data_IF_434054389488
#
_entry.id   IF_434054389488
#
_cell.length_a   1.000
_cell.length_b   1.000
_cell.length_c   1.000
_cell.angle_alpha   90.00
_cell.angle_beta   90.00
_cell.angle_gamma   90.00
#
_symmetry.space_group_name_H-M   'P 1'
#
loop_
_entity.id
_entity.type
_entity.pdbx_description
1 polymer ?
#
# COMPACT_ATOMS: atom_id res chain seq x y z
N UNK A 1 -6.73 -34.33 18.61
CA UNK A 1 -6.80 -33.23 17.86
C UNK A 1 -7.25 -32.34 19.00
N UNK A 2 -6.06 -30.96 18.62
CA UNK A 2 -6.28 -29.96 19.65
C UNK A 2 -6.87 -28.91 18.88
N UNK A 3 -8.05 -28.21 19.26
CA UNK A 3 -8.47 -27.00 18.90
C UNK A 3 -7.63 -26.04 18.41
N UNK A 4 -7.51 -25.39 17.37
CA UNK A 4 -6.69 -24.57 16.72
C UNK A 4 -7.26 -23.28 18.11
N UNK A 5 -6.67 -23.30 19.18
CA UNK A 5 -6.57 -22.70 20.40
C UNK A 5 -6.31 -21.39 19.89
N UNK A 6 -7.18 -20.21 20.46
CA UNK A 6 -6.45 -18.58 19.91
C UNK A 6 -5.19 -18.21 20.28
N UNK A 7 -4.48 -18.00 19.28
CA UNK A 7 -3.36 -17.89 19.65
C UNK A 7 -3.35 -16.38 20.53
N UNK A 8 -2.35 -16.84 21.09
CA UNK A 8 -1.70 -15.43 22.18
C UNK A 8 -0.68 -15.24 22.36
N UNK A 9 -0.18 -13.77 22.87
CA UNK A 9 0.82 -12.71 22.68
C UNK A 9 1.73 -13.71 23.63
N UNK A 10 1.64 -15.02 24.46
CA UNK A 10 2.77 -15.33 24.93
C UNK A 10 3.14 -16.58 24.61
N UNK A 11 2.20 -17.15 23.19
CA UNK A 11 2.75 -18.31 22.12
C UNK A 11 3.72 -17.24 21.18
N UNK A 12 3.75 -15.84 21.17
CA UNK A 12 4.87 -15.07 20.27
C UNK A 12 5.61 -14.79 21.05
N UNK A 13 6.20 -14.58 22.26
CA UNK A 13 6.88 -14.69 23.06
C UNK A 13 7.78 -16.27 23.23
N UNK A 14 6.93 -17.06 23.38
CA UNK A 14 7.54 -18.46 23.30
C UNK A 14 8.52 -18.71 21.77
N UNK A 15 7.32 -18.60 20.59
CA UNK A 15 8.22 -18.84 19.32
C UNK A 15 9.28 -17.46 18.99
N UNK A 16 9.49 -16.41 20.02
CA UNK A 16 10.68 -15.53 20.15
C UNK A 16 11.74 -15.97 20.55
N UNK A 17 11.76 -16.54 21.61
CA UNK A 17 12.77 -17.39 22.53
C UNK A 17 13.05 -18.72 21.33
N UNK A 18 12.32 -19.83 21.30
CA UNK A 18 12.83 -20.24 20.72
C UNK A 18 13.32 -19.92 19.04
N UNK A 19 13.39 -18.81 18.49
CA UNK A 19 13.76 -18.68 17.49
C UNK A 19 15.08 -17.88 17.53
N UNK A 20 15.52 -17.15 18.43
CA UNK A 20 16.64 -16.06 19.29
C UNK A 20 16.25 -14.62 18.52
N UNK A 21 15.32 -14.69 18.68
CA UNK A 21 14.13 -13.31 18.01
C UNK A 21 14.07 -12.51 19.49
N UNK A 22 14.44 -10.49 18.97
CA UNK A 22 14.56 -9.87 20.11
C UNK A 22 12.85 -9.16 19.08
N UNK A 23 11.80 -9.35 19.90
CA UNK A 23 10.77 -8.70 19.36
C UNK A 23 10.60 -7.08 19.06
N UNK A 24 11.47 -6.22 20.20
CA UNK A 24 11.50 -5.13 20.70
C UNK A 24 12.45 -4.42 19.80
N UNK A 25 13.77 -4.89 18.97
CA UNK A 25 14.74 -5.07 18.07
C UNK A 25 14.26 -5.10 16.73
N UNK A 26 13.54 -6.09 16.29
CA UNK A 26 13.31 -7.02 15.53
C UNK A 26 11.76 -7.23 15.11
N UNK A 27 10.95 -6.19 15.02
CA UNK A 27 9.42 -6.17 15.30
C UNK A 27 9.03 -7.00 13.72
N UNK A 28 10.13 -6.15 12.57
CA UNK A 28 9.33 -7.03 11.12
C UNK A 28 9.76 -8.07 11.22
N UNK A 29 10.00 -9.26 12.29
CA UNK A 29 9.87 -10.70 12.51
C UNK A 29 8.07 -11.19 13.10
N UNK A 30 7.62 -9.83 13.49
CA UNK A 30 6.26 -10.45 13.89
C UNK A 30 5.36 -11.54 13.34
N UNK A 31 4.47 -11.01 11.56
CA UNK A 31 4.39 -11.89 11.02
C UNK A 31 4.77 -13.31 11.09
N UNK A 32 6.15 -13.14 10.38
CA UNK A 32 6.86 -14.87 10.32
C UNK A 32 6.61 -15.57 11.47
N UNK A 33 7.08 -15.25 12.86
CA UNK A 33 6.37 -15.56 14.08
C UNK A 33 5.09 -15.86 14.36
N UNK A 34 4.19 -15.47 14.23
CA UNK A 34 2.84 -15.90 13.64
C UNK A 34 2.62 -16.52 12.84
N UNK A 35 3.36 -16.57 11.81
CA UNK A 35 2.92 -18.05 10.85
C UNK A 35 3.65 -19.12 11.04
N UNK A 36 4.35 -18.75 12.00
CA UNK A 36 5.46 -19.79 12.88
C UNK A 36 4.54 -20.79 13.81
N UNK A 37 3.96 -19.73 14.41
CA UNK A 37 2.65 -20.32 16.12
C UNK A 37 1.60 -20.89 15.26
N UNK A 38 1.23 -20.83 14.53
CA UNK A 38 -0.37 -21.47 13.71
C UNK A 38 0.25 -22.85 13.03
N UNK A 39 1.58 -22.91 12.19
CA UNK A 39 1.67 -23.70 11.07
C UNK A 39 1.80 -25.22 12.08
N UNK A 40 0.62 -25.55 10.88
CA UNK A 40 0.69 -27.33 11.79
C UNK A 40 1.95 -28.28 11.13
N UNK A 41 2.13 -29.71 11.77
CA UNK A 41 2.66 -30.38 11.37
C UNK A 41 2.32 -30.70 9.90
N UNK A 42 3.87 -31.25 9.24
CA UNK A 42 3.51 -31.71 7.65
C UNK A 42 2.70 -32.95 7.54
N UNK A 43 1.95 -33.42 6.38
CA UNK A 43 1.54 -34.49 6.47
C UNK A 43 2.88 -35.75 7.15
N UNK A 44 1.97 -36.76 7.80
CA UNK A 44 2.72 -38.06 8.26
C UNK A 44 3.95 -37.62 9.54
N UNK A 45 3.64 -36.68 9.79
CA UNK A 45 4.39 -36.27 10.80
C UNK A 45 3.06 -36.17 12.44
N UNK A 46 3.84 -36.59 13.32
CA UNK A 46 2.63 -37.00 14.60
C UNK A 46 4.22 -36.32 16.16
N UNK A 47 3.14 -35.74 16.76
CA UNK A 47 3.84 -35.40 18.14
C UNK A 47 3.90 -36.32 19.01
N UNK A 48 4.65 -37.13 19.71
CA UNK A 48 4.84 -38.27 20.56
C UNK A 48 5.13 -37.54 21.98
N UNK A 49 4.63 -37.66 22.85
CA UNK A 49 4.80 -37.78 24.54
C UNK A 49 4.74 -38.99 25.46
N UNK A 50 6.32 -39.65 25.19
CA UNK A 50 6.21 -40.70 26.14
C UNK A 50 5.70 -40.76 27.70
N UNK A 51 5.61 -39.18 27.65
CA UNK A 51 5.16 -39.48 29.67
C UNK A 51 5.13 -37.66 29.74
N UNK A 52 3.89 -37.51 30.63
CA UNK A 52 3.61 -36.51 30.76
C UNK A 52 4.75 -35.03 31.07
N UNK A 53 6.10 -35.77 31.65
CA UNK A 53 7.03 -34.78 32.25
C UNK A 53 7.69 -35.20 31.42
N UNK A 54 8.06 -35.44 30.11
CA UNK A 54 8.74 -35.84 28.65
C UNK A 54 8.90 -34.69 28.10
N UNK A 55 9.79 -34.31 27.40
CA UNK A 55 9.93 -33.22 26.24
C UNK A 55 9.20 -34.08 25.30
N UNK A 56 8.23 -32.80 24.41
CA UNK A 56 7.55 -33.47 23.41
C UNK A 56 8.25 -33.90 21.90
N UNK A 57 8.66 -34.80 21.50
CA UNK A 57 9.30 -35.47 20.22
C UNK A 57 8.48 -35.33 18.84
N UNK A 58 8.69 -35.09 18.05
CA UNK A 58 7.79 -35.16 16.41
C UNK A 58 8.63 -36.54 15.96
N UNK A 59 7.74 -37.27 15.99
CA UNK A 59 7.78 -38.45 15.09
C UNK A 59 7.77 -38.84 13.35
N UNK A 60 8.29 -39.32 12.21
CA UNK A 60 7.92 -39.52 10.64
C UNK A 60 7.20 -40.63 10.91
N UNK A 61 6.05 -40.76 10.55
CA UNK A 61 5.39 -41.76 11.06
C UNK A 61 6.29 -43.33 9.47
N UNK A 62 6.45 -42.41 8.64
CA UNK A 62 6.87 -43.38 7.21
C UNK A 62 8.44 -43.31 7.58
N UNK A 63 9.00 -42.80 7.93
CA UNK A 63 10.78 -42.81 7.55
C UNK A 63 11.20 -43.07 9.13
N UNK A 64 10.60 -43.16 10.45
CA UNK A 64 10.48 -43.62 11.80
C UNK A 64 11.55 -42.73 12.38
N UNK A 65 11.84 -41.53 11.27
CA UNK A 65 12.82 -40.27 12.01
C UNK A 65 12.04 -39.60 13.29
N UNK A 66 12.94 -39.55 14.62
CA UNK A 66 12.68 -38.63 15.68
C UNK A 66 13.70 -37.30 15.99
N UNK A 67 12.61 -36.40 16.13
CA UNK A 67 13.36 -35.37 16.03
C UNK A 67 12.73 -34.18 17.66
N UNK A 68 13.79 -33.58 18.07
CA UNK A 68 12.87 -32.98 19.02
C UNK A 68 12.53 -31.48 18.63
N UNK A 69 12.73 -31.15 17.87
CA UNK A 69 12.05 -29.59 16.85
C UNK A 69 11.15 -29.58 15.79
N UNK A 70 10.15 -29.11 16.06
CA UNK A 70 9.06 -29.03 14.63
C UNK A 70 10.05 -28.83 13.29
N UNK A 71 9.34 -29.97 12.62
CA UNK A 71 9.70 -30.21 10.94
C UNK A 71 10.23 -28.96 10.20
N UNK A 72 9.71 -27.80 10.21
CA UNK A 72 9.26 -27.14 9.52
C UNK A 72 10.43 -25.42 10.27
N UNK A 73 11.18 -25.98 11.83
CA UNK A 73 11.97 -25.05 11.72
C UNK A 73 13.13 -24.73 10.53
N UNK A 74 13.81 -25.49 10.08
CA UNK A 74 14.45 -25.19 9.54
C UNK A 74 14.02 -23.98 8.28
N UNK A 75 13.47 -24.26 7.75
CA UNK A 75 12.61 -23.03 6.83
C UNK A 75 12.47 -21.74 7.46
N UNK A 76 11.60 -21.47 8.71
CA UNK A 76 11.87 -20.13 9.50
C UNK A 76 13.34 -19.97 10.02
N UNK A 77 13.97 -20.52 10.10
CA UNK A 77 15.26 -20.03 10.43
C UNK A 77 16.07 -19.41 9.51
N UNK A 78 15.42 -20.00 8.05
CA UNK A 78 16.10 -19.68 7.09
C UNK A 78 15.73 -17.94 6.82
N UNK A 79 14.38 -18.02 6.83
CA UNK A 79 13.40 -17.03 6.40
C UNK A 79 14.01 -15.81 7.02
N UNK A 80 14.07 -16.11 8.70
CA UNK A 80 14.71 -15.37 9.75
C UNK A 80 16.07 -14.22 9.36
N UNK A 81 16.49 -15.48 8.78
CA UNK A 81 17.76 -15.16 8.25
C UNK A 81 18.51 -14.21 7.00
N UNK A 82 17.51 -14.72 6.09
CA UNK A 82 16.88 -13.67 4.96
C UNK A 82 16.29 -12.55 5.02
N UNK A 83 15.82 -12.11 6.15
CA UNK A 83 14.88 -10.96 6.49
C UNK A 83 16.23 -10.44 7.37
N UNK A 84 16.86 -11.07 7.86
CA UNK A 84 18.11 -9.97 8.58
C UNK A 84 18.84 -9.37 7.94
N UNK A 85 19.05 -9.99 6.75
CA UNK A 85 20.05 -10.00 6.01
C UNK A 85 19.29 -8.55 5.14
N UNK A 86 18.01 -8.84 4.48
CA UNK A 86 17.41 -7.51 3.80
C UNK A 86 17.63 -6.54 4.46
N UNK A 87 16.84 -6.65 6.09
CA UNK A 87 17.35 -5.37 6.65
C UNK A 87 18.31 -4.83 7.18
N UNK A 88 19.23 -5.61 7.48
CA UNK A 88 20.93 -5.48 7.63
C UNK A 88 21.68 -4.93 6.71
N UNK A 89 21.56 -4.90 5.63
CA UNK A 89 22.08 -4.02 4.03
C UNK A 89 21.31 -2.78 4.30
N UNK A 90 19.79 -2.45 4.56
CA UNK A 90 19.96 -1.38 4.46
C UNK A 90 19.78 -0.42 5.34
N UNK A 91 20.63 -0.57 6.68
CA UNK A 91 21.26 0.51 7.68
C UNK A 91 22.98 0.65 7.36
N UNK A 92 23.17 0.29 6.00
CA UNK A 92 24.39 1.16 6.34
C UNK A 92 24.72 2.64 6.01
N UNK A 93 25.87 2.99 7.06
CA UNK A 93 25.37 4.60 6.98
C UNK A 93 26.00 5.23 5.46
N UNK A 94 24.76 5.85 4.73
CA UNK A 94 25.08 6.87 4.00
C UNK A 94 25.07 8.47 4.77
N UNK A 95 26.26 9.00 5.05
CA UNK A 95 26.29 10.07 5.69
C UNK A 95 25.25 11.13 5.94
N UNK A 96 24.67 11.42 6.59
CA UNK A 96 24.38 12.65 7.55
C UNK A 96 23.89 13.84 6.35
N UNK A 97 22.94 13.87 6.26
CA UNK A 97 21.81 14.93 5.77
C UNK A 97 20.50 14.60 5.17
N UNK A 98 19.51 13.79 6.07
CA UNK A 98 17.97 13.74 5.25
C UNK A 98 17.24 13.73 6.97
N UNK A 99 16.18 14.57 6.76
CA UNK A 99 15.08 14.33 7.34
C UNK A 99 14.68 13.75 8.44
N UNK A 100 13.96 14.21 9.41
CA UNK A 100 13.76 12.52 10.20
C UNK A 100 12.18 12.19 9.97
N UNK A 101 12.08 12.89 8.86
CA UNK A 101 9.84 12.07 8.18
C UNK A 101 10.72 11.15 6.99
N UNK A 102 11.82 10.36 7.31
CA UNK A 102 11.87 9.20 6.00
C UNK A 102 12.57 8.36 6.30
N UNK A 103 12.19 7.07 7.21
CA UNK A 103 12.70 5.98 7.57
C UNK A 103 11.29 5.09 8.63
N UNK A 104 10.13 4.76 8.30
CA UNK A 104 9.55 3.32 9.51
C UNK A 104 8.79 2.95 8.03
N UNK A 105 9.72 2.08 7.75
CA UNK A 105 9.14 0.62 7.18
C UNK A 105 8.02 0.36 7.91
N UNK A 106 7.21 -0.51 7.40
CA UNK A 106 5.60 -1.24 8.91
C UNK A 106 6.70 -2.11 9.90
N UNK A 107 7.08 -0.99 10.87
CA UNK A 107 7.74 -1.40 12.00
C UNK A 107 7.03 -1.13 13.42
N UNK A 108 5.59 -1.10 13.15
CA UNK A 108 4.49 -1.03 14.10
C UNK A 108 4.53 -2.59 14.61
N UNK A 109 5.23 -2.39 16.18
CA UNK A 109 5.22 -3.69 16.82
C UNK A 109 3.70 -4.40 17.39
N UNK A 110 2.69 -4.02 16.65
CA UNK A 110 1.21 -4.38 17.26
C UNK A 110 0.96 -5.24 16.06
N UNK A 111 0.22 -6.38 16.93
CA UNK A 111 0.09 -7.65 16.14
C UNK A 111 -1.65 -7.48 16.58
N UNK A 112 -2.36 -8.38 16.02
CA UNK A 112 -3.85 -8.83 16.16
C UNK A 112 -3.97 -9.84 17.07
N UNK A 113 -4.87 -10.29 18.01
CA UNK A 113 -5.36 -11.47 18.69
C UNK A 113 -6.96 -11.67 19.15
N UNK A 114 -7.33 -12.37 19.61
CA UNK A 114 -8.38 -13.00 19.63
C UNK A 114 -8.97 -13.66 20.83
N UNK A 115 -10.14 -12.73 21.46
CA UNK A 115 -9.71 -13.21 23.05
C UNK A 115 -11.35 -14.38 23.17
N UNK A 116 -10.15 -15.81 23.79
CA UNK A 116 -10.80 -17.02 23.57
C UNK A 116 -12.68 -16.86 24.01
N UNK A 117 -13.36 -16.22 24.96
CA UNK A 117 -14.02 -15.75 26.26
C UNK A 117 -15.15 -15.12 25.14
N UNK A 118 -14.96 -14.30 24.32
CA UNK A 118 -15.45 -13.57 23.68
C UNK A 118 -15.32 -13.18 22.41
N UNK A 119 -14.60 -13.67 22.03
CA UNK A 119 -14.00 -13.37 20.29
C UNK A 119 -14.15 -12.12 20.00
N UNK A 120 -13.63 -11.10 21.08
CA UNK A 120 -13.42 -9.47 20.83
C UNK A 120 -11.94 -9.77 20.21
N UNK A 121 -12.03 -8.96 19.31
CA UNK A 121 -10.47 -8.64 18.91
C UNK A 121 -9.59 -7.54 19.57
N UNK A 122 -8.27 -7.58 19.82
CA UNK A 122 -8.02 -6.61 20.38
C UNK A 122 -5.90 -6.42 19.80
N UNK A 123 -5.60 -5.49 20.23
CA UNK A 123 -4.09 -5.59 19.00
C UNK A 123 -2.98 -5.61 20.80
N UNK A 124 -1.97 -6.28 20.33
CA UNK A 124 -1.13 -6.00 21.02
C UNK A 124 0.42 -5.48 20.67
N UNK A 125 1.11 -4.43 21.33
CA UNK A 125 2.59 -4.33 21.12
C UNK A 125 3.55 -4.48 21.54
N UNK A 126 4.22 -5.75 20.71
CA UNK A 126 5.42 -6.31 21.03
C UNK A 126 6.71 -5.25 21.40
N UNK A 127 6.77 -4.07 20.98
CA UNK A 127 7.91 -3.16 21.38
C UNK A 127 7.71 -2.57 22.88
N UNK A 128 6.40 -1.74 23.00
CA UNK A 128 5.85 -0.91 24.41
C UNK A 128 5.24 -1.79 25.09
N UNK A 129 4.76 -3.41 25.13
CA UNK A 129 3.81 -3.81 26.09
C UNK A 129 2.65 -3.74 26.11
N UNK A 130 2.05 -3.22 25.65
CA UNK A 130 0.72 -2.22 25.66
C UNK A 130 -0.20 -3.15 24.73
N UNK A 131 -1.42 -3.20 25.56
CA UNK A 131 -2.72 -3.76 24.98
C UNK A 131 -3.66 -2.63 24.95
N UNK A 132 -4.19 -2.61 23.42
CA UNK A 132 -5.34 -1.98 22.98
C UNK A 132 -6.24 -2.59 22.50
N UNK A 133 -7.61 -2.11 22.97
CA UNK A 133 -8.91 -3.11 21.91
C UNK A 133 -9.00 -1.91 20.55
N UNK A 134 -8.29 -0.95 20.46
CA UNK A 134 -8.81 -0.33 18.95
C UNK A 134 -7.36 -0.58 18.22
N UNK A 135 -7.41 -0.51 16.88
CA UNK A 135 -5.84 -0.67 16.40
C UNK A 135 -4.66 0.91 16.22
N UNK A 136 -3.81 0.51 16.66
CA UNK A 136 -3.10 2.09 16.69
C UNK A 136 -2.94 2.97 15.80
N UNK A 137 -3.12 2.77 14.17
CA UNK A 137 -3.74 3.25 13.14
C UNK A 137 -4.86 4.12 13.54
N UNK A 138 -5.75 3.55 14.63
CA UNK A 138 -7.31 3.95 14.97
C UNK A 138 -7.45 5.48 15.58
N UNK A 139 -6.18 5.63 15.98
CA UNK A 139 -5.87 7.07 16.66
C UNK A 139 -5.59 7.89 15.63
N UNK A 140 -5.40 8.10 14.32
CA UNK A 140 -5.06 8.63 12.72
C UNK A 140 -6.84 8.76 12.49
N UNK A 141 -7.71 8.22 13.34
CA UNK A 141 -9.10 8.35 12.47
C UNK A 141 -9.77 9.23 14.10
N UNK A 142 -9.66 9.58 14.69
CA UNK A 142 -9.84 10.18 16.20
C UNK A 142 -10.06 11.83 15.95
N UNK A 143 -9.04 11.93 15.15
CA UNK A 143 -8.71 13.32 14.54
C UNK A 143 -9.46 13.87 13.49
N UNK A 144 -10.11 12.96 13.25
CA UNK A 144 -11.08 13.43 12.11
C UNK A 144 -12.82 12.93 12.63
N UNK A 145 -12.81 12.12 13.23
CA UNK A 145 -14.56 11.44 14.14
C UNK A 145 -14.33 12.67 15.06
N UNK A 146 -14.07 13.23 15.73
CA UNK A 146 -14.33 14.26 16.96
C UNK A 146 -15.11 15.21 15.96
N UNK A 147 -15.15 15.51 14.68
CA UNK A 147 -16.10 16.33 13.68
C UNK A 147 -17.68 15.52 13.23
N UNK A 148 -17.26 14.13 13.53
CA UNK A 148 -18.05 13.31 13.13
C UNK A 148 -18.77 12.35 14.15
N UNK A 149 -19.51 12.85 15.13
CA UNK A 149 -20.13 12.22 15.92
C UNK A 149 -21.83 11.60 15.10
N UNK A 150 -21.35 10.55 14.98
CA UNK A 150 -22.46 9.42 14.37
C UNK A 150 -22.36 8.48 13.73
N UNK A 151 -22.43 6.81 14.01
CA UNK A 151 -22.26 5.73 13.02
C UNK A 151 -20.83 5.93 12.76
N UNK A 152 -20.06 4.41 13.55
CA UNK A 152 -20.87 3.29 13.12
C UNK A 152 -19.54 2.35 11.85
N UNK A 153 -18.51 1.66 12.15
CA UNK A 153 -18.19 1.44 11.24
C UNK A 153 -18.36 1.52 9.77
N UNK A 154 -17.32 2.59 9.25
CA UNK A 154 -17.72 2.70 7.62
C UNK A 154 -17.50 1.32 6.84
N UNK A 155 -18.63 0.58 6.83
CA UNK A 155 -18.81 -0.45 5.72
C UNK A 155 -19.58 0.67 4.41
N UNK A 156 -18.38 1.21 3.54
CA UNK A 156 -18.88 1.61 2.67
C UNK A 156 -20.43 1.51 1.77
N UNK A 157 -21.52 2.64 2.31
CA UNK A 157 -22.73 2.25 1.47
C UNK A 157 -22.75 1.54 0.40
N UNK A 158 -23.49 0.29 0.31
CA UNK A 158 -23.85 -0.24 -0.97
C UNK A 158 -23.90 0.72 -1.96
N UNK A 159 -25.27 1.34 -1.46
CA UNK A 159 -25.72 2.36 -2.69
C UNK A 159 -24.38 3.49 -3.27
N UNK A 160 -23.15 3.95 -2.73
CA UNK A 160 -22.21 4.35 -3.50
C UNK A 160 -21.50 3.67 -4.18
N UNK A 161 -21.63 2.25 -4.26
CA UNK A 161 -20.93 1.20 -5.47
C UNK A 161 -21.94 1.25 -6.18
N UNK A 162 -23.36 1.10 -6.11
CA UNK A 162 -24.34 1.14 -7.32
C UNK A 162 -24.50 2.56 -7.71
N UNK A 163 -24.26 4.01 -7.60
CA UNK A 163 -23.93 4.57 -7.83
C UNK A 163 -22.87 5.17 -8.72
N UNK A 164 -21.35 4.68 -8.27
CA UNK A 164 -20.45 4.31 -9.33
C UNK A 164 -20.28 3.73 -10.35
N UNK A 165 -21.41 2.81 -10.30
CA UNK A 165 -21.64 1.79 -11.03
C UNK A 165 -22.27 2.54 -12.45
N UNK A 166 -23.50 2.93 -11.69
CA UNK A 166 -24.43 3.83 -12.48
C UNK A 166 -23.42 4.77 -13.80
N UNK A 167 -22.92 5.49 -12.88
CA UNK A 167 -22.13 6.40 -13.33
C UNK A 167 -21.15 6.55 -14.41
N UNK A 168 -20.32 5.24 -14.41
CA UNK A 168 -19.60 4.87 -14.95
C UNK A 168 -20.06 4.17 -16.19
N UNK A 169 -21.36 3.48 -16.44
CA UNK A 169 -22.37 3.26 -17.56
C UNK A 169 -22.15 4.16 -18.55
N UNK A 170 -22.08 6.20 -17.84
CA UNK A 170 -22.32 6.76 -19.18
C UNK A 170 -21.18 7.14 -20.02
N UNK A 171 -21.42 7.24 -21.24
CA UNK A 171 -20.38 7.95 -22.11
C UNK A 171 -19.78 9.76 -22.17
N UNK A 172 -20.80 10.38 -21.35
CA UNK A 172 -20.58 11.85 -21.56
C UNK A 172 -21.09 11.92 -20.15
N UNK A 173 -20.88 13.05 -19.43
CA UNK A 173 -20.74 14.13 -18.27
C UNK A 173 -20.34 15.76 -19.00
N UNK A 174 -22.10 16.57 -18.26
CA UNK A 174 -21.38 18.03 -19.02
C UNK A 174 -20.13 18.87 -17.75
N UNK A 175 -20.62 18.52 -16.75
CA UNK A 175 -19.71 18.56 -15.43
C UNK A 175 -18.40 17.71 -14.98
N UNK A 176 -17.40 17.58 -16.25
CA UNK A 176 -15.91 16.39 -15.86
C UNK A 176 -15.32 16.58 -14.64
N UNK A 177 -15.57 18.21 -14.63
CA UNK A 177 -14.16 18.01 -13.18
C UNK A 177 -15.02 17.91 -11.93
N UNK A 178 -16.12 17.78 -11.87
CA UNK A 178 -17.16 17.42 -10.95
C UNK A 178 -17.08 15.89 -10.59
N UNK A 179 -16.16 14.79 -11.29
CA UNK A 179 -15.92 13.54 -11.39
C UNK A 179 -16.18 12.64 -10.08
N UNK A 180 -16.59 12.39 -8.99
CA UNK A 180 -16.50 11.82 -7.62
C UNK A 180 -15.64 10.65 -7.57
N UNK A 181 -15.65 9.90 -8.88
CA UNK A 181 -15.41 8.59 -8.74
C UNK A 181 -14.41 8.37 -9.68
N UNK A 182 -13.29 7.65 -9.67
CA UNK A 182 -12.54 7.18 -10.94
C UNK A 182 -12.76 5.56 -11.13
N UNK A 183 -12.99 5.25 -12.15
CA UNK A 183 -12.91 3.53 -12.31
C UNK A 183 -11.87 3.33 -13.18
N UNK A 184 -11.57 2.33 -12.75
CA UNK A 184 -10.28 1.34 -13.72
C UNK A 184 -10.59 -0.34 -13.56
N UNK A 185 -10.44 -1.14 -15.28
CA UNK A 185 -10.77 -2.47 -15.16
C UNK A 185 -9.19 -2.56 -15.09
N UNK A 186 -8.81 -3.43 -14.75
CA UNK A 186 -7.50 -4.38 -14.46
C UNK A 186 -7.96 -6.07 -14.46
N UNK A 187 -6.68 -6.50 -15.27
CA UNK A 187 -6.97 -7.90 -15.26
C UNK A 187 -5.63 -8.76 -15.31
N UNK A 188 -5.86 -10.13 -15.17
CA UNK A 188 -4.81 -11.29 -15.01
C UNK A 188 -5.21 -12.53 -15.87
N UNK A 189 -3.69 -13.05 -15.56
CA UNK A 189 -4.31 -14.51 -16.41
C UNK A 189 -3.85 -15.65 -15.35
N UNK A 190 -4.83 -16.61 -14.93
CA UNK A 190 -4.46 -17.60 -13.83
C UNK A 190 -4.30 -18.91 -14.61
N UNK A 191 -3.52 -19.61 -14.08
CA UNK A 191 -3.06 -20.66 -14.73
C UNK A 191 -4.44 -21.75 -14.27
N UNK A 192 -5.31 -22.52 -14.76
CA UNK A 192 -5.92 -23.47 -14.44
C UNK A 192 -5.64 -24.70 -15.15
N UNK A 193 -6.22 -25.45 -14.00
CA UNK A 193 -5.79 -27.29 -14.17
C UNK A 193 -6.19 -27.56 -16.14
N UNK A 194 -6.91 -26.58 -16.77
CA UNK A 194 -7.60 -26.65 -17.88
C UNK A 194 -7.36 -25.79 -18.89
N UNK A 195 -6.11 -25.12 -18.81
CA UNK A 195 -5.23 -23.96 -19.41
C UNK A 195 -5.31 -22.52 -18.86
N UNK A 196 -5.67 -21.70 -19.57
CA UNK A 196 -6.01 -20.61 -18.58
C UNK A 196 -6.89 -19.57 -18.60
N UNK A 197 -7.41 -18.86 -17.47
CA UNK A 197 -8.42 -18.51 -17.14
C UNK A 197 -7.95 -16.44 -17.66
N UNK A 198 -8.85 -15.67 -17.68
CA UNK A 198 -8.58 -14.61 -17.49
C UNK A 198 -9.77 -13.75 -16.45
N UNK A 199 -8.89 -13.81 -15.22
CA UNK A 199 -9.70 -13.01 -14.09
C UNK A 199 -9.56 -11.08 -14.59
N UNK A 200 -10.66 -10.90 -14.39
CA UNK A 200 -11.37 -9.24 -14.52
C UNK A 200 -11.66 -8.33 -12.97
N UNK A 201 -10.67 -7.66 -12.98
CA UNK A 201 -11.19 -6.29 -11.77
C UNK A 201 -11.66 -5.04 -11.63
N UNK A 202 -12.46 -4.87 -11.59
CA UNK A 202 -13.13 -3.15 -11.23
C UNK A 202 -12.43 -2.64 -10.20
N UNK A 203 -11.87 -1.36 -10.25
CA UNK A 203 -11.67 -0.37 -9.25
C UNK A 203 -12.02 0.73 -9.44
N UNK A 204 -12.52 0.72 -8.52
CA UNK A 204 -13.38 2.56 -8.45
C UNK A 204 -12.95 3.55 -7.19
N UNK A 205 -12.24 4.09 -6.81
CA UNK A 205 -11.79 5.40 -6.48
C UNK A 205 -12.86 6.92 -6.11
N UNK A 206 -13.08 6.65 -5.04
CA UNK A 206 -13.63 8.04 -4.32
C UNK A 206 -12.95 9.03 -4.27
N UNK A 207 -13.07 10.02 -5.20
CA UNK A 207 -11.96 10.95 -4.94
C UNK A 207 -12.09 11.73 -3.63
N UNK A 208 -13.33 12.26 -3.24
CA UNK A 208 -13.92 12.68 -1.99
C UNK A 208 -13.18 12.09 -0.65
N UNK A 209 -13.73 10.67 -0.52
CA UNK A 209 -13.43 10.12 0.84
C UNK A 209 -12.25 9.03 0.77
N UNK A 210 -11.57 9.16 -0.54
CA UNK A 210 -10.16 7.90 -0.69
C UNK A 210 -10.17 6.82 -0.84
N UNK A 211 -11.79 6.19 -0.66
CA UNK A 211 -11.19 4.58 -0.39
C UNK A 211 -11.35 4.29 -1.68
N UNK A 212 -11.31 2.97 -1.90
CA UNK A 212 -11.25 1.75 -3.00
C UNK A 212 -12.45 0.92 -2.87
N UNK A 213 -13.53 0.67 -4.26
CA UNK A 213 -14.19 -0.08 -4.16
C UNK A 213 -13.68 -1.40 -4.81
N UNK A 214 -13.75 -2.37 -5.11
CA UNK A 214 -12.77 -3.40 -5.84
C UNK A 214 -14.08 -4.58 -5.57
N UNK A 215 -14.01 -5.26 -7.54
CA UNK A 215 -15.40 -5.97 -7.54
C UNK A 215 -14.30 -6.86 -8.24
N UNK A 216 -14.54 -8.24 -8.58
CA UNK A 216 -13.75 -9.33 -9.11
C UNK A 216 -15.24 -9.69 -9.95
N UNK A 217 -14.75 -10.34 -11.30
CA UNK A 217 -15.69 -10.43 -12.41
C UNK A 217 -15.94 -12.21 -12.11
N UNK A 218 -15.74 -12.90 -11.10
CA UNK A 218 -16.09 -13.59 -10.74
C UNK A 218 -16.70 -14.10 -9.57
N UNK A 219 -17.08 -12.58 -9.11
CA UNK A 219 -17.88 -12.50 -7.36
C UNK A 219 -18.54 -11.41 -7.03
N UNK A 220 -19.99 -11.43 -6.49
CA UNK A 220 -20.77 -10.44 -6.58
C UNK A 220 -20.55 -9.66 -5.45
N UNK A 221 -19.24 -10.23 -4.95
CA UNK A 221 -18.63 -9.23 -3.47
C UNK A 221 -17.80 -8.09 -4.03
N UNK A 222 -18.46 -7.07 -2.83
CA UNK A 222 -17.56 -5.59 -3.50
C UNK A 222 -16.81 -5.60 -1.95
N UNK A 223 -15.30 -5.40 -2.56
CA UNK A 223 -14.67 -4.88 -1.65
C UNK A 223 -14.05 -3.69 -0.94
N UNK A 224 -14.32 -3.06 0.28
CA UNK A 224 -14.28 -1.52 0.75
C UNK A 224 -12.88 -1.44 1.07
N UNK A 225 -12.20 -1.00 0.68
CA UNK A 225 -10.61 -0.47 1.21
C UNK A 225 -10.81 0.98 1.62
N UNK A 226 -9.87 1.15 2.29
CA UNK A 226 -10.26 2.33 2.97
C UNK A 226 -9.17 3.31 2.63
N UNK A 227 -7.84 2.62 2.36
CA UNK A 227 -6.89 3.75 1.98
C UNK A 227 -5.50 2.54 1.45
N UNK A 228 -5.13 3.18 0.47
CA UNK A 228 -3.65 2.20 -0.17
C UNK A 228 -2.96 2.71 0.24
N UNK A 229 -1.72 2.03 0.46
CA UNK A 229 -0.29 3.36 0.69
C UNK A 229 0.26 2.95 -0.64
N UNK A 230 0.91 4.00 -1.37
CA UNK A 230 2.13 3.80 -2.35
C UNK A 230 3.77 3.75 -1.92
N UNK A 231 4.56 3.50 -3.12
CA UNK A 231 5.58 3.29 -2.66
C UNK A 231 6.25 4.26 -2.33
N UNK A 232 5.64 5.14 -2.20
CA UNK A 232 6.21 6.46 -1.57
C UNK A 232 5.90 6.49 0.06
N UNK A 233 5.47 5.19 0.09
CA UNK A 233 4.83 5.46 1.85
C UNK A 233 3.83 6.57 2.26
N UNK A 234 3.52 7.65 1.08
CA UNK A 234 1.70 8.12 1.33
C UNK A 234 1.03 7.55 0.76
N UNK A 235 -0.20 7.62 1.47
CA UNK A 235 -1.61 7.33 1.18
C UNK A 235 -2.03 7.75 -0.50
N UNK A 236 -2.21 7.15 -1.22
CA UNK A 236 -2.70 7.21 -2.65
C UNK A 236 -4.25 8.24 -2.57
N UNK A 237 -4.12 9.58 -3.58
CA UNK A 237 -4.62 9.77 -3.75
C UNK A 237 -5.02 9.76 -6.07
N UNK A 238 -6.14 10.71 -6.20
CA UNK A 238 -6.48 10.70 -7.32
C UNK A 238 -5.02 10.92 -8.54
N UNK A 239 -4.13 11.90 -7.73
CA UNK A 239 -3.29 11.88 -8.73
C UNK A 239 -2.00 11.14 -9.04
N UNK A 240 -2.01 10.15 -8.11
CA UNK A 240 -1.09 8.33 -8.25
C UNK A 240 -2.20 8.17 -9.19
N UNK A 241 -3.32 7.54 -9.23
CA UNK A 241 -4.19 6.56 -10.38
C UNK A 241 -3.69 6.87 -11.78
N UNK A 242 -3.12 6.41 -12.63
CA UNK A 242 -3.28 6.11 -13.78
C UNK A 242 -2.74 4.90 -14.41
N UNK A 243 -3.09 4.77 -16.03
CA UNK A 243 -2.89 3.60 -16.63
C UNK A 243 -1.27 3.16 -16.63
N UNK A 244 -1.35 1.93 -16.29
CA UNK A 244 0.30 1.32 -15.91
C UNK A 244 0.71 1.74 -14.73
N UNK A 245 -0.20 2.31 -13.36
CA UNK A 245 0.29 2.56 -12.11
C UNK A 245 0.08 1.05 -11.19
N UNK A 246 1.35 1.01 -10.67
CA UNK A 246 1.07 -0.45 -9.65
C UNK A 246 0.44 -0.37 -8.45
N UNK A 247 -0.82 -0.70 -8.04
CA UNK A 247 -1.22 -0.44 -6.25
C UNK A 247 -1.51 -1.73 -5.94
N UNK A 248 -1.34 -2.33 -4.49
CA UNK A 248 -2.16 -3.28 -3.89
C UNK A 248 -2.94 -3.38 -4.05
N UNK A 249 -4.08 -4.25 -4.35
CA UNK A 249 -5.48 -4.61 -4.09
C UNK A 249 -5.15 -6.02 -3.37
N UNK A 250 -6.15 -6.39 -2.41
CA UNK A 250 -6.22 -7.78 -1.89
C UNK A 250 -5.06 -8.64 -1.44
N UNK A 251 -3.95 -8.06 -1.14
CA UNK A 251 -2.04 -8.66 -1.32
C UNK A 251 -1.47 -9.03 -2.32
N UNK A 252 -2.14 -8.40 -3.26
CA UNK A 252 -1.99 -8.47 -4.88
C UNK A 252 -1.02 -7.40 -5.19
N UNK A 253 -0.31 -7.46 -5.95
CA UNK A 253 0.21 -6.06 -6.96
C UNK A 253 -0.85 -6.23 -8.04
N UNK A 254 -1.56 -5.01 -8.36
CA UNK A 254 -2.42 -4.64 -9.60
C UNK A 254 -2.11 -3.70 -10.10
N UNK A 255 -2.05 -3.80 -11.75
CA UNK A 255 -1.49 -2.99 -12.54
C UNK A 255 -2.41 -2.19 -13.28
N UNK A 256 -3.34 -0.79 -12.72
CA UNK A 256 -3.95 -0.62 -13.72
C UNK A 256 -3.92 -0.10 -15.38
N UNK A 257 -4.94 -1.16 -15.85
CA UNK A 257 -4.92 -0.79 -16.87
C UNK A 257 -5.68 -0.79 -17.96
N UNK A 258 -7.04 -0.35 -17.87
CA UNK A 258 -7.97 0.64 -18.68
C UNK A 258 -8.94 1.27 -17.81
N UNK A 259 -9.28 2.84 -17.87
CA UNK A 259 -9.68 3.53 -17.25
C UNK A 259 -11.10 3.32 -18.23
N UNK A 260 -12.42 4.18 -17.25
CA UNK A 260 -13.46 4.42 -17.92
C UNK A 260 -13.76 5.45 -18.98
N UNK A 261 -14.59 5.89 -19.69
CA UNK A 261 -13.91 6.71 -20.14
C UNK A 261 -14.23 8.22 -19.60
N UNK A 262 -15.35 8.63 -18.60
CA UNK A 262 -15.52 9.88 -17.66
C UNK A 262 -13.75 9.60 -16.92
N UNK A 263 -13.51 8.76 -16.52
CA UNK A 263 -11.84 8.52 -15.87
C UNK A 263 -10.72 9.43 -16.86
N UNK A 264 -10.96 8.41 -17.89
CA UNK A 264 -10.09 8.74 -18.69
C UNK A 264 -10.30 10.83 -19.13
N UNK A 265 -11.50 10.88 -19.51
CA UNK A 265 -11.69 12.77 -19.63
C UNK A 265 -11.35 13.65 -18.48
N UNK A 266 -11.64 12.69 -17.55
CA UNK A 266 -11.30 13.84 -16.24
C UNK A 266 -9.61 13.60 -15.99
N UNK A 267 -9.47 12.84 -15.99
CA UNK A 267 -7.42 12.53 -16.34
C UNK A 267 -6.89 13.73 -17.36
N UNK A 268 -7.36 13.57 -18.33
CA UNK A 268 -7.10 14.57 -19.68
C UNK A 268 -7.00 16.08 -19.66
N UNK A 269 -8.47 16.34 -18.76
CA UNK A 269 -8.66 17.44 -18.06
C UNK A 269 -7.70 18.04 -17.32
N UNK A 270 -6.90 17.13 -16.10
CA UNK A 270 -6.36 17.75 -15.08
C UNK A 270 -4.83 17.62 -16.04
N UNK A 271 -4.52 16.73 -16.55
CA UNK A 271 -3.27 16.76 -17.60
C UNK A 271 -3.06 18.09 -18.32
N UNK A 272 -4.03 18.66 -18.94
CA UNK A 272 -4.01 19.55 -19.52
C UNK A 272 -3.89 21.10 -18.95
N UNK A 273 -4.53 21.21 -17.70
CA UNK A 273 -4.49 22.01 -16.87
C UNK A 273 -2.91 22.42 -15.90
N UNK A 274 -2.40 21.44 -15.63
CA UNK A 274 -1.27 20.84 -15.26
C UNK A 274 0.18 21.20 -15.97
N UNK A 275 -0.07 20.22 -17.68
CA UNK A 275 0.74 21.23 -18.24
C UNK A 275 0.45 22.66 -18.96
N UNK A 276 -0.60 23.60 -18.88
CA UNK A 276 -0.56 25.00 -19.19
C UNK A 276 0.42 25.54 -18.02
N UNK A 277 0.07 25.01 -16.58
CA UNK A 277 0.68 25.47 -15.51
C UNK A 277 2.21 25.24 -15.58
N UNK A 278 2.81 24.01 -16.17
CA UNK A 278 4.06 24.03 -15.92
C UNK A 278 4.64 24.96 -16.73
N UNK A 279 4.04 24.98 -18.00
CA UNK A 279 4.24 25.92 -19.11
C UNK A 279 4.71 27.48 -18.63
N UNK A 280 3.49 27.75 -18.20
CA UNK A 280 3.66 29.38 -18.13
C UNK A 280 4.49 29.60 -16.44
N UNK A 281 4.91 28.76 -15.76
CA UNK A 281 5.95 28.75 -14.76
C UNK A 281 7.64 28.77 -15.61
N UNK A 282 7.53 27.64 -16.34
CA UNK A 282 8.79 27.57 -17.18
C UNK A 282 8.96 29.38 -18.27
N UNK A 283 8.18 29.40 -18.50
CA UNK A 283 8.14 30.72 -19.42
C UNK A 283 8.63 31.93 -18.47
N UNK A 284 7.75 32.01 -17.51
CA UNK A 284 8.34 33.33 -16.16
C UNK A 284 9.64 32.69 -15.93
N UNK A 285 10.35 31.74 -15.46
CA UNK A 285 11.69 31.24 -15.00
C UNK A 285 12.57 31.61 -16.62
N UNK A 286 12.23 31.28 -17.26
CA UNK A 286 13.40 32.17 -18.57
C UNK A 286 13.67 32.73 -18.55
N UNK A 287 12.77 34.12 -18.32
CA UNK A 287 13.33 35.48 -18.15
C UNK A 287 14.38 35.61 -16.79
N UNK A 288 14.81 35.01 -15.97
CA UNK A 288 15.62 35.43 -15.24
C UNK A 288 17.12 34.77 -15.34
N UNK A 289 16.58 33.36 -16.31
CA UNK A 289 17.79 32.38 -16.97
C UNK A 289 18.18 33.51 -17.64
N UNK A 290 17.74 34.29 -18.43
CA UNK A 290 18.54 34.40 -19.57
C UNK A 290 19.28 35.86 -18.94
N UNK A 291 19.05 36.39 -18.28
CA UNK A 291 20.11 37.00 -17.03
C UNK A 291 21.13 36.57 -16.81
N UNK A 292 21.24 35.47 -16.45
CA UNK A 292 22.34 35.00 -15.53
C UNK A 292 23.14 34.20 -16.62
N UNK A 293 22.83 33.97 -17.90
CA UNK A 293 23.63 33.13 -18.56
C UNK A 293 23.89 33.50 -19.92
N UNK A 294 24.98 34.70 -19.85
CA UNK A 294 25.81 34.29 -21.36
C UNK A 294 25.75 33.02 -22.57
N UNK A 295 24.51 33.03 -23.28
CA UNK A 295 24.31 32.18 -24.32
C UNK A 295 25.03 30.77 -24.03
N UNK A 296 24.38 30.00 -23.74
CA UNK A 296 24.94 28.49 -24.99
C UNK A 296 23.31 28.13 -24.99
N UNK A 297 23.29 28.14 -26.54
CA UNK A 297 22.23 27.38 -27.33
C UNK A 297 21.88 25.93 -26.44
N UNK A 298 20.33 26.11 -26.08
CA UNK A 298 19.85 24.51 -25.71
C UNK A 298 20.05 23.74 -27.29
N UNK A 299 20.88 22.90 -26.86
CA UNK A 299 20.52 21.67 -28.12
C UNK A 299 19.06 21.18 -28.72
N UNK A 300 18.81 21.88 -30.35
CA UNK A 300 17.68 21.18 -30.50
C UNK A 300 17.95 19.57 -30.89
N UNK A 301 17.35 18.56 -29.84
CA UNK A 301 16.67 17.26 -29.68
C UNK A 301 15.10 17.75 -30.01
N UNK A 302 14.50 17.80 -31.47
CA UNK A 302 12.99 17.39 -31.53
C UNK A 302 12.77 15.97 -31.41
N UNK A 303 12.35 15.70 -30.27
CA UNK A 303 12.29 14.37 -30.01
C UNK A 303 10.75 14.07 -30.81
N UNK A 304 11.09 13.38 -31.94
CA UNK A 304 10.33 13.49 -33.08
C UNK A 304 9.13 11.99 -32.39
N UNK A 305 8.03 12.29 -32.09
CA UNK A 305 6.84 11.18 -31.24
C UNK A 305 6.98 10.38 -32.01
N UNK A 306 7.46 9.28 -31.67
CA UNK A 306 7.40 8.05 -32.06
C UNK A 306 5.76 7.11 -32.17
N UNK A 307 4.97 7.26 -33.15
CA UNK A 307 3.28 7.17 -33.27
C UNK A 307 3.50 6.16 -32.51
N UNK A 308 3.96 4.66 -32.39
CA UNK A 308 3.70 3.38 -31.96
C UNK A 308 3.57 3.65 -30.32
N UNK A 309 4.28 4.54 -29.95
CA UNK A 309 4.66 4.10 -28.30
C UNK A 309 3.42 4.61 -27.64
N UNK A 310 3.10 3.11 -27.04
CA UNK A 310 1.30 3.72 -26.63
C UNK A 310 2.07 4.61 -25.32
N UNK A 311 1.01 5.81 -25.24
CA UNK A 311 1.55 6.90 -24.45
C UNK A 311 0.38 6.23 -22.95
N UNK A 312 1.88 5.39 -21.98
CA UNK A 312 1.31 5.37 -20.98
C UNK A 312 0.92 6.45 -20.05
N UNK A 313 -0.36 6.16 -19.41
CA UNK A 313 -0.80 7.04 -18.74
C UNK A 313 0.16 8.69 -17.95
N UNK A 314 0.01 9.50 -18.14
CA UNK A 314 0.80 10.37 -17.43
C UNK A 314 0.38 10.65 -16.21
N UNK A 315 1.57 10.77 -14.94
CA UNK A 315 0.97 10.70 -13.84
C UNK A 315 1.15 11.51 -13.07
N UNK A 316 -0.45 12.36 -12.80
CA UNK A 316 -0.71 13.53 -12.53
C UNK A 316 0.34 13.75 -11.34
N UNK A 317 0.52 12.79 -10.19
CA UNK A 317 1.48 13.50 -9.19
C UNK A 317 2.73 13.75 -9.82
N UNK A 318 3.44 13.24 -10.98
CA UNK A 318 4.71 13.30 -11.77
C UNK A 318 4.30 14.89 -11.55
N UNK A 319 3.51 15.23 -12.49
CA UNK A 319 3.52 16.40 -13.50
C UNK A 319 3.42 17.54 -12.19
N UNK A 320 2.38 17.28 -11.48
CA UNK A 320 2.62 18.36 -9.93
C UNK A 320 4.05 19.02 -9.52
N UNK A 321 4.79 17.17 -8.83
CA UNK A 321 6.05 17.43 -8.22
C UNK A 321 6.93 18.20 -9.39
N UNK A 322 6.85 18.08 -10.19
CA UNK A 322 7.98 18.70 -11.24
C UNK A 322 7.30 20.36 -11.10
N UNK A 323 6.06 20.39 -11.30
CA UNK A 323 5.85 21.97 -11.05
C UNK A 323 6.46 22.84 -9.99
N UNK A 324 5.82 21.82 -8.68
CA UNK A 324 6.60 22.55 -7.32
C UNK A 324 8.20 22.44 -7.71
N UNK A 325 8.71 21.79 -8.27
CA UNK A 325 10.47 22.32 -8.41
C UNK A 325 10.27 23.06 -8.99
N UNK A 326 9.52 23.33 -9.97
CA UNK A 326 10.03 24.85 -10.62
C UNK A 326 9.53 25.98 -10.26
N UNK A 327 8.44 25.95 -8.91
CA UNK A 327 8.25 26.77 -8.30
C UNK A 327 8.91 27.15 -7.38
N UNK A 328 9.68 26.11 -6.81
CA UNK A 328 10.44 26.29 -5.46
C UNK A 328 11.89 26.80 -6.47
N UNK A 329 12.26 26.78 -7.70
CA UNK A 329 13.38 27.18 -8.09
C UNK A 329 12.73 29.20 -8.98
N UNK A 330 11.71 29.04 -9.56
CA UNK A 330 10.73 30.93 -9.42
C UNK A 330 10.85 31.49 -8.01
N UNK A 331 11.04 30.77 -7.23
CA UNK A 331 10.48 31.23 -5.71
C UNK A 331 12.46 32.27 -5.57
N UNK A 332 13.38 31.39 -5.91
CA UNK A 332 14.64 31.77 -5.80
C UNK A 332 15.12 32.89 -6.12
N UNK A 333 14.61 33.45 -7.62
CA UNK A 333 14.41 34.95 -8.26
C UNK A 333 12.79 36.00 -7.75
N UNK A 334 12.03 35.35 -7.47
CA UNK A 334 10.79 36.02 -7.53
C UNK A 334 9.67 35.69 -6.64
N UNK A 335 9.92 35.14 -5.11
CA UNK A 335 8.84 34.68 -4.26
C UNK A 335 7.57 35.38 -4.55
N UNK A 336 7.14 36.20 -4.96
CA UNK A 336 5.74 36.71 -5.11
C UNK A 336 5.28 36.76 -6.11
N UNK A 337 5.77 36.17 -7.30
CA UNK A 337 5.57 35.42 -8.40
C UNK A 337 5.12 33.89 -8.25
N UNK A 338 5.98 32.72 -7.69
CA UNK A 338 6.06 32.22 -6.90
C UNK A 338 4.31 31.42 -6.52
N UNK A 339 4.28 32.41 -5.28
CA UNK A 339 3.27 32.23 -4.37
C UNK A 339 1.97 32.52 -5.33
N UNK A 340 1.88 33.05 -6.78
CA UNK A 340 0.35 32.82 -7.33
C UNK A 340 -0.06 31.49 -7.97
N UNK A 341 0.79 30.51 -7.98
CA UNK A 341 0.99 29.73 -8.70
C UNK A 341 0.13 28.70 -7.24
N UNK A 342 -1.19 28.10 -6.84
CA UNK A 342 -1.56 27.44 -5.81
C UNK A 342 -1.50 26.36 -6.59
N UNK A 343 -0.93 25.44 -6.42
CA UNK A 343 -1.14 23.92 -6.89
C UNK A 343 -2.43 22.99 -5.53
N UNK A 344 -3.28 22.21 -6.43
CA UNK A 344 -4.22 21.20 -5.64
C UNK A 344 -3.71 20.23 -4.36
N UNK A 345 -2.22 20.51 -4.25
CA UNK A 345 -1.43 19.40 -3.03
C UNK A 345 -1.86 20.66 -1.96
N UNK A 346 -1.17 21.77 -1.97
CA UNK A 346 -1.52 23.11 -0.93
C UNK A 346 -2.57 23.50 0.04
N UNK A 347 -4.13 22.91 -0.65
CA UNK A 347 -5.30 22.76 0.08
C UNK A 347 -4.83 21.79 0.99
N UNK A 348 -4.78 21.76 1.79
CA UNK A 348 -4.48 20.78 3.16
C UNK A 348 -5.72 19.53 2.88
N UNK A 349 -4.36 18.18 2.31
CA UNK A 349 -5.20 17.66 2.01
C UNK A 349 -5.99 16.36 3.25
#
# INVERSE_FOLDING_TARGET
MGDLSSLSPDDIYAKARHFHVDLAAEPYLLPLLKQAAITPLPPQWSCVQDSPSSEVCYQNELTGERQATHPSISYFVRQIHDLRCHYGVTQLPLKEESDPALGRSDTNGWMEFEEPSRKKKYYYDFVSGQRQETHPNALLCDAVASLATGGGLDSADPRVFEHAVGLHKQSSMKHIERLEVLCFTSWWTESVLQGSKKSFLHVYFSIPTKHFQVVLDDSDDVFTISHIIGSSGKVLSAWDLHVGARIQLLGRITTLMQPSLLTRQWLALHEKQFAATKHEVETELLKYELQSHKRKPLTGQIACADPHKSVMGVSLRKLLSEIEELKIKLAKYRPDIARRYVLPLDQGD
#
